data_IF_155573630977
#
_entry.id   IF_155573630977
#
_cell.length_a   1.000
_cell.length_b   1.000
_cell.length_c   1.000
_cell.angle_alpha   90.00
_cell.angle_beta   90.00
_cell.angle_gamma   90.00
#
_symmetry.space_group_name_H-M   'P 1'
#
loop_
_entity.id
_entity.type
_entity.pdbx_description
1 polymer ?
#
# COMPACT_ATOMS: atom_id res chain seq x y z
N UNK A 1 6.95 -26.46 -21.68
CA UNK A 1 5.59 -27.10 -20.98
C UNK A 1 5.13 -26.67 -19.89
N UNK A 2 6.16 -27.05 -18.73
CA UNK A 2 5.30 -26.93 -17.51
C UNK A 2 5.87 -25.83 -16.81
N UNK A 3 7.43 -25.10 -17.34
CA UNK A 3 8.26 -23.90 -17.13
C UNK A 3 7.99 -23.08 -18.02
N UNK A 4 6.94 -23.26 -19.30
CA UNK A 4 6.25 -21.93 -19.97
C UNK A 4 4.95 -21.34 -19.10
N UNK A 5 4.21 -22.52 -18.53
CA UNK A 5 3.15 -22.05 -17.50
C UNK A 5 3.30 -21.33 -16.52
N UNK A 6 4.67 -21.95 -15.88
CA UNK A 6 4.64 -21.15 -14.54
C UNK A 6 5.44 -19.68 -14.96
N UNK A 7 5.85 -19.55 -16.35
CA UNK A 7 6.92 -18.09 -16.88
C UNK A 7 5.59 -17.43 -17.52
N UNK A 8 4.53 -17.98 -17.80
CA UNK A 8 3.34 -17.10 -18.16
C UNK A 8 2.69 -16.22 -16.57
N UNK A 9 2.57 -17.17 -15.76
CA UNK A 9 2.59 -16.68 -14.12
C UNK A 9 3.02 -15.75 -13.12
N UNK A 10 4.60 -15.77 -13.95
CA UNK A 10 5.09 -15.20 -13.30
C UNK A 10 5.40 -13.59 -13.71
N UNK A 11 4.85 -13.65 -15.17
CA UNK A 11 5.10 -12.64 -16.35
C UNK A 11 3.81 -11.64 -15.55
N UNK A 12 2.86 -12.16 -15.14
CA UNK A 12 1.84 -11.76 -14.68
C UNK A 12 1.70 -10.87 -13.55
N UNK A 13 2.84 -10.85 -12.97
CA UNK A 13 3.45 -10.30 -11.45
C UNK A 13 3.21 -9.15 -10.97
N UNK A 14 3.56 -8.43 -12.62
CA UNK A 14 3.01 -6.83 -12.96
C UNK A 14 1.75 -6.29 -12.60
N UNK A 15 0.64 -7.00 -12.86
CA UNK A 15 -0.63 -6.66 -12.74
C UNK A 15 -0.76 -6.93 -11.17
N UNK A 16 -0.52 -7.93 -10.54
CA UNK A 16 -0.62 -8.24 -9.62
C UNK A 16 -0.02 -7.25 -8.18
N UNK A 17 0.87 -6.65 -8.51
CA UNK A 17 1.84 -5.96 -8.42
C UNK A 17 1.17 -4.71 -7.77
N UNK A 18 0.78 -4.15 -9.35
CA UNK A 18 0.30 -3.08 -9.31
C UNK A 18 -1.73 -3.05 -8.65
N UNK A 19 -2.36 -3.63 -8.46
CA UNK A 19 -3.31 -3.92 -7.85
C UNK A 19 -2.79 -3.76 -6.61
N UNK A 20 -2.07 -4.91 -5.67
CA UNK A 20 -1.73 -4.77 -4.59
C UNK A 20 -1.13 -3.24 -4.09
N UNK A 21 -0.44 -2.52 -4.91
CA UNK A 21 -0.39 -0.80 -4.53
C UNK A 21 -1.44 -0.04 -4.96
N UNK A 22 -2.26 -0.38 -5.56
CA UNK A 22 -3.52 0.49 -5.70
C UNK A 22 -4.27 0.43 -3.86
N UNK A 23 -4.12 -0.88 -3.98
CA UNK A 23 -5.14 -1.87 -2.84
C UNK A 23 -4.34 -0.99 -1.02
N UNK A 24 -3.00 -0.98 -1.14
CA UNK A 24 -2.23 -0.36 -0.05
C UNK A 24 -1.85 0.97 0.03
N UNK A 25 -1.77 1.60 -0.91
CA UNK A 25 -2.36 2.83 -1.11
C UNK A 25 -3.40 3.35 -0.25
N UNK A 26 -4.58 2.90 -0.91
CA UNK A 26 -5.76 3.10 -0.27
C UNK A 26 -5.72 3.01 1.06
N UNK A 27 -5.53 2.07 1.75
CA UNK A 27 -5.95 2.04 3.36
C UNK A 27 -4.59 2.72 3.83
N UNK A 28 -3.32 2.83 3.04
CA UNK A 28 -2.31 3.84 4.10
C UNK A 28 -2.45 5.47 4.16
N UNK A 29 -3.48 6.02 3.09
CA UNK A 29 -3.93 7.07 2.93
C UNK A 29 -5.50 7.32 3.38
N UNK A 30 -5.88 6.69 3.57
CA UNK A 30 -7.28 6.43 4.26
C UNK A 30 -7.40 7.06 5.68
N UNK A 31 -6.36 7.90 5.92
CA UNK A 31 -6.55 8.44 7.32
C UNK A 31 -7.29 9.74 7.49
N UNK A 32 -8.45 9.33 7.94
CA UNK A 32 -9.11 11.00 8.18
C UNK A 32 -8.67 12.38 8.79
N UNK A 33 -6.77 12.37 8.85
CA UNK A 33 -6.49 13.21 9.45
C UNK A 33 -6.71 14.77 8.15
N UNK A 34 -7.36 16.16 9.04
CA UNK A 34 -7.30 17.09 8.27
C UNK A 34 -6.00 17.45 8.34
N UNK A 35 -5.57 17.75 6.75
CA UNK A 35 -4.54 18.45 6.07
C UNK A 35 -3.72 19.56 7.03
N UNK A 36 -2.40 19.56 7.22
CA UNK A 36 -1.58 20.09 8.01
C UNK A 36 -1.65 21.74 7.92
N UNK A 37 -1.98 22.27 6.56
CA UNK A 37 -2.21 23.22 6.18
C UNK A 37 -3.71 23.81 6.19
N UNK A 38 -4.72 23.23 6.94
CA UNK A 38 -5.82 23.05 7.39
C UNK A 38 -6.11 23.40 8.75
N UNK A 39 -5.12 22.78 9.60
CA UNK A 39 -4.89 23.00 10.59
C UNK A 39 -4.49 24.20 10.88
N UNK A 40 -3.27 24.95 10.28
CA UNK A 40 -2.30 25.76 10.62
C UNK A 40 -3.09 26.68 10.35
N UNK A 41 -3.92 26.82 9.46
CA UNK A 41 -4.63 28.52 8.94
C UNK A 41 -5.94 28.65 9.97
N UNK A 42 -6.33 27.20 11.06
CA UNK A 42 -7.22 27.21 11.93
C UNK A 42 -6.40 27.88 13.33
N UNK A 43 -5.41 27.04 13.70
CA UNK A 43 -4.15 27.99 14.69
C UNK A 43 -4.15 29.39 14.58
N UNK A 44 -3.84 30.11 12.89
CA UNK A 44 -3.28 31.52 12.86
C UNK A 44 -4.75 32.02 13.38
N UNK A 45 -5.86 32.04 13.05
CA UNK A 45 -7.26 32.54 13.45
C UNK A 45 -7.43 32.38 14.60
N UNK A 46 -7.53 31.40 15.65
CA UNK A 46 -7.84 31.44 17.68
C UNK A 46 -6.74 31.86 17.87
N UNK A 47 -5.19 32.06 17.37
CA UNK A 47 -4.15 32.66 17.82
C UNK A 47 -4.56 34.26 17.76
N UNK A 48 -5.17 34.64 16.29
CA UNK A 48 -5.60 36.48 17.18
C UNK A 48 -6.37 36.55 17.24
N UNK A 49 -7.99 35.66 17.73
CA UNK A 49 -8.66 35.99 18.31
C UNK A 49 -8.84 35.95 19.74
N UNK A 50 -7.78 34.86 20.06
CA UNK A 50 -7.10 34.92 21.54
C UNK A 50 -6.51 36.56 22.32
N UNK A 51 -5.60 37.19 21.10
CA UNK A 51 -5.01 38.08 21.62
C UNK A 51 -5.92 39.43 21.63
N UNK A 52 -7.10 39.33 20.75
CA UNK A 52 -8.27 40.16 20.74
C UNK A 52 -9.41 40.11 22.08
N UNK A 53 -9.47 38.71 22.06
CA UNK A 53 -9.99 38.39 23.54
C UNK A 53 -9.16 38.94 24.97
N UNK A 54 -7.85 39.04 25.02
CA UNK A 54 -6.98 39.26 25.86
C UNK A 54 -6.88 40.83 26.16
N UNK A 55 -6.99 41.37 24.82
CA UNK A 55 -7.15 42.86 25.23
C UNK A 55 -8.38 43.96 25.75
N UNK A 56 -9.32 42.81 25.54
CA UNK A 56 -10.77 43.09 26.18
C UNK A 56 -10.97 42.56 27.42
N UNK A 57 -9.97 41.99 28.35
CA UNK A 57 -10.30 40.78 29.32
C UNK A 57 -11.16 40.08 29.13
N UNK A 58 -11.93 39.61 28.37
CA UNK A 58 -12.94 38.57 27.60
C UNK A 58 -12.25 37.23 28.11
N UNK A 59 -13.19 36.39 28.57
CA UNK A 59 -13.06 35.09 29.14
C UNK A 59 -12.38 33.79 27.76
N UNK A 60 -11.43 33.47 27.66
CA UNK A 60 -10.54 33.35 26.52
C UNK A 60 -10.33 31.40 26.93
N UNK A 61 -10.81 30.96 27.99
CA UNK A 61 -10.19 29.95 28.16
C UNK A 61 -10.59 28.62 26.88
N UNK A 62 -12.12 28.72 27.02
CA UNK A 62 -12.39 27.67 25.00
C UNK A 62 -11.39 28.43 24.29
N UNK A 63 -10.48 29.34 24.19
CA UNK A 63 -9.79 29.64 22.68
C UNK A 63 -8.64 28.83 22.70
N UNK A 64 -8.43 28.89 24.44
CA UNK A 64 -6.84 28.65 24.48
C UNK A 64 -6.89 26.69 24.78
N UNK A 65 -8.11 26.09 25.21
CA UNK A 65 -8.60 24.84 24.93
C UNK A 65 -8.60 24.11 23.21
N UNK A 66 -8.92 24.77 22.60
CA UNK A 66 -9.12 24.26 21.15
C UNK A 66 -7.69 24.82 20.50
N UNK A 67 -6.71 25.74 20.54
CA UNK A 67 -5.74 25.98 20.33
C UNK A 67 -4.40 24.84 20.67
N UNK A 68 -4.51 24.18 22.25
CA UNK A 68 -3.57 23.09 22.68
C UNK A 68 -4.67 21.78 22.03
N UNK A 69 -5.62 21.06 21.75
CA UNK A 69 -6.30 20.36 20.97
C UNK A 69 -6.08 20.26 19.53
N UNK A 70 -5.60 21.44 18.88
CA UNK A 70 -5.41 21.28 17.35
C UNK A 70 -4.32 21.43 17.03
N UNK A 71 -3.14 21.71 18.32
CA UNK A 71 -1.98 21.38 17.99
C UNK A 71 -1.24 20.10 18.11
N UNK A 72 -2.49 19.40 19.43
CA UNK A 72 -2.18 17.46 19.67
C UNK A 72 -2.27 17.09 18.66
N UNK A 73 -3.44 17.65 17.84
CA UNK A 73 -4.08 17.03 16.52
C UNK A 73 -3.13 17.05 15.47
N UNK A 74 -2.10 18.61 15.34
CA UNK A 74 -0.58 18.43 14.29
C UNK A 74 0.17 17.73 14.16
N UNK A 75 0.30 17.48 15.64
CA UNK A 75 0.96 16.45 16.00
C UNK A 75 1.63 15.24 15.77
N UNK A 76 0.10 14.61 16.03
CA UNK A 76 0.01 13.42 15.26
C UNK A 76 -0.61 13.22 13.95
N UNK A 77 -0.44 14.26 13.34
CA UNK A 77 -0.72 13.94 11.95
C UNK A 77 0.53 13.77 11.80
N UNK A 78 1.63 14.45 11.97
CA UNK A 78 2.79 14.57 11.48
C UNK A 78 3.43 13.55 11.81
N UNK A 79 3.46 12.99 13.38
CA UNK A 79 3.83 11.60 13.28
C UNK A 79 3.58 10.22 12.88
N UNK A 80 2.18 10.29 12.41
CA UNK A 80 1.38 9.57 11.34
C UNK A 80 1.50 9.64 9.65
N UNK A 81 2.05 10.94 9.35
CA UNK A 81 2.79 11.02 8.63
C UNK A 81 3.71 10.48 7.83
N UNK A 82 4.57 10.27 9.04
CA UNK A 82 6.26 9.84 9.17
C UNK A 82 6.39 8.22 9.00
N UNK A 83 5.23 7.65 9.77
CA UNK A 83 5.44 6.39 9.68
C UNK A 83 4.30 5.82 8.25
N UNK A 84 3.69 6.26 7.39
CA UNK A 84 2.96 6.45 6.75
C UNK A 84 3.95 6.58 5.00
N UNK A 85 4.64 7.09 5.23
CA UNK A 85 5.66 7.39 4.16
C UNK A 85 7.07 6.00 4.71
N UNK A 86 7.42 6.13 5.64
CA UNK A 86 8.33 4.80 5.57
C UNK A 86 7.62 3.00 5.31
N UNK A 87 6.71 3.26 5.98
CA UNK A 87 5.73 2.48 5.30
C UNK A 87 5.71 2.18 3.81
N UNK A 88 5.50 3.26 3.08
CA UNK A 88 5.57 3.38 1.57
C UNK A 88 6.53 3.24 1.24
N UNK A 89 7.83 3.79 2.47
CA UNK A 89 9.57 3.05 1.61
C UNK A 89 9.65 1.81 1.72
N UNK A 90 9.09 0.84 2.59
CA UNK A 90 9.22 -0.66 2.94
C UNK A 90 8.49 -1.11 1.60
N UNK A 91 7.10 -0.52 1.38
CA UNK A 91 6.55 -1.55 0.00
C UNK A 91 7.36 -1.20 -1.03
N UNK A 92 8.10 0.04 -1.58
CA UNK A 92 8.61 -0.25 -2.41
C UNK A 92 9.41 -0.91 -2.62
N UNK A 93 10.34 -0.84 -1.91
CA UNK A 93 11.99 -1.05 -1.48
C UNK A 93 11.15 -3.39 -1.74
N UNK A 94 10.41 -3.46 -1.20
CA UNK A 94 9.47 -5.04 -1.29
C UNK A 94 9.36 -5.07 -3.09
N UNK A 95 8.83 -3.89 -3.55
CA UNK A 95 8.35 -4.34 -4.90
C UNK A 95 9.46 -4.17 -5.89
N UNK A 96 10.25 -3.88 -5.90
CA UNK A 96 11.49 -3.16 -6.27
C UNK A 96 12.73 -4.82 -6.15
N UNK A 97 12.49 -5.52 -5.14
CA UNK A 97 13.29 -6.70 -4.44
C UNK A 97 12.10 -7.76 -5.46
N UNK A 98 10.94 -7.64 -5.92
CA UNK A 98 9.97 -8.75 -6.39
C UNK A 98 10.30 -8.82 -7.83
N UNK A 99 10.60 -7.56 -8.60
CA UNK A 99 10.74 -7.43 -9.82
C UNK A 99 12.09 -7.52 -10.13
N UNK A 100 13.23 -7.51 -9.26
CA UNK A 100 14.82 -7.65 -9.56
C UNK A 100 14.77 -8.94 -9.70
N UNK A 101 14.01 -10.14 -9.08
CA UNK A 101 14.39 -11.86 -9.31
C UNK A 101 14.36 -12.26 -10.72
N UNK A 102 15.09 -12.55 -11.07
CA UNK A 102 14.78 -13.51 -12.33
C UNK A 102 13.12 -14.39 -12.72
N UNK A 103 12.73 -13.62 -13.35
CA UNK A 103 11.38 -14.44 -13.52
C UNK A 103 11.06 -15.59 -15.09
N UNK A 104 12.51 -15.59 -15.16
CA UNK A 104 12.75 -16.80 -16.41
C UNK A 104 13.01 -18.00 -15.45
N UNK A 105 12.49 -18.88 -15.00
CA UNK A 105 13.36 -20.19 -15.02
C UNK A 105 13.78 -21.08 -16.16
N UNK A 106 14.80 -21.39 -15.68
CA UNK A 106 15.44 -22.16 -17.26
C UNK A 106 15.53 -23.22 -17.34
N UNK A 107 15.27 -23.91 -15.87
CA UNK A 107 15.93 -25.23 -15.58
C UNK A 107 14.84 -26.07 -14.30
N UNK A 108 13.79 -26.76 -14.62
CA UNK A 108 13.00 -27.72 -14.50
C UNK A 108 13.41 -28.08 -12.75
N UNK A 109 12.94 -27.93 -11.72
CA UNK A 109 12.96 -28.22 -10.35
C UNK A 109 11.71 -28.75 -9.68
N UNK A 110 11.91 -29.79 -9.63
CA UNK A 110 10.68 -30.86 -9.28
C UNK A 110 10.08 -30.44 -7.97
N UNK A 111 10.81 -30.02 -7.20
CA UNK A 111 10.75 -29.45 -5.82
C UNK A 111 9.62 -27.89 -5.91
N UNK A 112 9.93 -27.12 -6.77
CA UNK A 112 9.62 -25.90 -7.18
C UNK A 112 8.19 -26.57 -8.10
N UNK A 113 8.03 -27.38 -9.10
CA UNK A 113 6.90 -27.74 -9.74
C UNK A 113 5.93 -28.33 -8.53
N UNK A 114 6.34 -29.16 -7.72
CA UNK A 114 5.39 -30.17 -6.61
C UNK A 114 5.10 -29.04 -5.59
N UNK A 115 6.12 -27.89 -5.42
CA UNK A 115 5.18 -26.61 -4.18
C UNK A 115 4.09 -26.00 -5.02
N UNK A 116 4.42 -25.39 -6.47
CA UNK A 116 3.25 -24.52 -6.94
C UNK A 116 1.91 -25.48 -8.31
N UNK A 117 2.60 -26.19 -8.44
CA UNK A 117 1.37 -27.04 -9.10
C UNK A 117 0.29 -28.34 -8.43
N UNK A 118 -0.94 -28.05 -8.22
CA UNK A 118 -1.85 -29.25 -8.18
C UNK A 118 -2.46 -30.11 -8.95
N UNK A 119 -1.89 -29.76 -10.08
CA UNK A 119 -2.45 -31.08 -11.12
C UNK A 119 -2.07 -30.88 -12.32
N UNK A 120 -1.94 -31.58 -13.66
CA UNK A 120 -1.65 -31.32 -15.20
C UNK A 120 -2.40 -32.53 -15.49
N UNK A 121 -3.63 -31.64 -16.67
CA UNK A 121 -4.94 -32.11 -17.61
C UNK A 121 -4.38 -32.46 -18.83
N UNK A 122 -4.17 -33.28 -19.13
CA UNK A 122 -3.90 -33.38 -20.75
C UNK A 122 -4.74 -33.47 -21.93
N UNK A 123 -4.76 -32.73 -22.93
CA UNK A 123 -5.85 -32.91 -24.05
C UNK A 123 -4.81 -33.04 -25.62
N UNK A 124 -5.77 -33.75 -26.19
CA UNK A 124 -5.23 -33.62 -28.05
C UNK A 124 -4.80 -32.53 -28.42
N UNK A 125 -4.74 -31.48 -27.90
CA UNK A 125 -4.60 -30.36 -28.65
C UNK A 125 -3.44 -29.16 -27.87
N UNK A 126 -3.89 -29.43 -26.28
CA UNK A 126 -3.39 -28.12 -25.03
C UNK A 126 -3.04 -29.41 -23.78
N UNK A 127 -2.73 -28.73 -22.79
CA UNK A 127 -2.46 -29.16 -21.58
C UNK A 127 -3.32 -28.02 -20.71
N UNK A 128 -3.79 -28.35 -19.75
CA UNK A 128 -4.19 -27.48 -18.64
C UNK A 128 -3.32 -27.47 -17.43
N UNK A 129 -2.86 -26.55 -17.00
CA UNK A 129 -1.70 -26.79 -15.85
C UNK A 129 -2.75 -25.72 -14.96
N UNK A 130 -2.78 -26.31 -13.56
CA UNK A 130 -4.05 -26.11 -12.37
C UNK A 130 -2.77 -25.61 -11.14
N UNK A 131 -2.62 -24.71 -10.89
CA UNK A 131 -1.68 -24.19 -9.92
C UNK A 131 -2.51 -24.22 -8.21
N UNK A 132 -1.90 -24.26 -7.28
CA UNK A 132 -2.12 -24.50 -5.90
C UNK A 132 -2.52 -23.29 -5.48
N UNK A 133 -2.37 -22.24 -6.05
CA UNK A 133 -3.27 -20.84 -5.58
C UNK A 133 -4.68 -20.63 -6.38
N UNK A 134 -4.89 -21.81 -6.91
CA UNK A 134 -6.14 -21.77 -7.97
C UNK A 134 -6.31 -20.98 -9.22
N UNK A 135 -4.88 -20.84 -9.80
CA UNK A 135 -4.71 -20.05 -10.87
C UNK A 135 -4.61 -21.56 -12.37
N UNK A 136 -5.64 -21.13 -12.91
CA UNK A 136 -5.31 -22.40 -14.25
C UNK A 136 -4.65 -21.76 -15.44
N UNK A 137 -3.91 -21.97 -15.95
CA UNK A 137 -3.34 -21.92 -17.37
C UNK A 137 -3.72 -22.88 -18.74
N UNK A 138 -3.78 -22.31 -19.71
CA UNK A 138 -4.05 -23.42 -20.85
C UNK A 138 -3.13 -23.29 -21.79
N UNK A 139 -2.13 -24.18 -21.99
CA UNK A 139 -1.23 -24.35 -23.25
C UNK A 139 -1.47 -25.14 -24.29
N UNK A 140 -1.47 -24.34 -25.36
CA UNK A 140 -1.38 -24.77 -26.81
C UNK A 140 -0.39 -26.16 -26.85
N UNK A 141 -0.61 -27.49 -27.61
CA UNK A 141 1.03 -28.28 -27.91
C UNK A 141 1.55 -28.01 -29.06
#
# INVERSE_FOLDING_TARGET
>A
MVIDAINRVLCQKDDFLQTLRANIATVVLQGDALSPEVIDERLNKLQKELLKKVNQKDDYDAIADEILRLRDQRRQAEVDSVIKDEQMKQIRDLQDFVKGQPATITEFDETLVSRLIEKITVFEHHFTVDFKSGITIDIEA
#
